data_IF_157353497241
#
_entry.id   IF_157353497241
#
_cell.length_a   1.000
_cell.length_b   1.000
_cell.length_c   1.000
_cell.angle_alpha   90.00
_cell.angle_beta   90.00
_cell.angle_gamma   90.00
#
_symmetry.space_group_name_H-M   'P 1'
#
loop_
_entity.id
_entity.type
_entity.pdbx_description
1 polymer ?
2 polymer ?
3 non-polymer ?
4 non-polymer ?
5 water ?
#
loop_
_entity_poly.entity_id
_entity_poly.type
_entity_poly.pdbx_seq_one_letter_code
_entity_poly.pdbx_strand_id
2 'polyribonucleotide' 'UUUUAAUUUU' ?
#
# COMPACT_ATOMS: atom_id res chain seq x y z
N UNK A 11 -33.44 3.71 -3.04
CA UNK A 11 -32.34 3.46 -3.95
C UNK A 11 -31.39 4.66 -4.00
N UNK A 12 -30.11 4.38 -4.27
CA UNK A 12 -29.06 5.39 -4.08
C UNK A 12 -29.30 6.58 -5.00
N UNK A 13 -29.60 6.33 -6.26
CA UNK A 13 -29.83 7.43 -7.19
C UNK A 13 -31.03 8.28 -6.79
N UNK A 14 -31.93 7.75 -5.97
CA UNK A 14 -32.98 8.55 -5.35
C UNK A 14 -32.50 9.24 -4.07
N UNK A 15 -31.41 8.77 -3.47
CA UNK A 15 -30.87 9.37 -2.26
C UNK A 15 -29.84 10.45 -2.53
N UNK A 16 -29.10 10.33 -3.63
CA UNK A 16 -28.09 11.31 -4.01
C UNK A 16 -28.50 11.94 -5.33
N UNK A 17 -28.06 13.17 -5.51
CA UNK A 17 -28.03 13.76 -6.83
C UNK A 17 -26.71 13.35 -7.47
N UNK A 18 -26.74 12.46 -8.45
CA UNK A 18 -25.47 11.94 -9.00
C UNK A 18 -24.64 13.04 -9.63
N UNK A 19 -23.32 12.94 -9.45
CA UNK A 19 -22.44 13.98 -9.95
C UNK A 19 -22.17 13.79 -11.45
N UNK A 20 -21.77 14.88 -12.09
CA UNK A 20 -21.44 14.85 -13.50
C UNK A 20 -20.27 13.89 -13.75
N UNK A 21 -20.29 13.14 -14.85
CA UNK A 21 -19.17 12.23 -15.13
C UNK A 21 -17.83 12.93 -15.22
N UNK A 22 -17.80 14.11 -15.88
CA UNK A 22 -16.57 14.87 -15.97
C UNK A 22 -16.08 15.28 -14.58
N UNK A 23 -17.00 15.68 -13.70
CA UNK A 23 -16.63 15.97 -12.32
C UNK A 23 -15.98 14.77 -11.65
N UNK A 24 -16.56 13.59 -11.83
CA UNK A 24 -16.01 12.41 -11.17
C UNK A 24 -14.64 12.07 -11.72
N UNK A 25 -14.52 12.00 -13.05
CA UNK A 25 -13.26 11.59 -13.67
C UNK A 25 -12.14 12.57 -13.33
N UNK A 26 -12.43 13.87 -13.32
CA UNK A 26 -11.37 14.82 -13.03
C UNK A 26 -11.01 14.83 -11.55
N UNK A 27 -11.98 14.63 -10.66
CA UNK A 27 -11.68 14.72 -9.23
C UNK A 27 -11.16 13.42 -8.63
N UNK A 28 -11.47 12.27 -9.22
CA UNK A 28 -11.05 11.00 -8.65
C UNK A 28 -9.89 10.35 -9.41
N UNK A 29 -9.35 11.00 -10.43
CA UNK A 29 -8.09 10.59 -11.03
C UNK A 29 -7.06 10.38 -9.94
N UNK A 30 -6.43 9.20 -9.94
CA UNK A 30 -5.59 8.81 -8.81
C UNK A 30 -4.11 9.01 -9.08
N UNK A 31 -3.76 9.88 -10.03
CA UNK A 31 -2.38 10.30 -10.17
C UNK A 31 -1.92 10.87 -8.83
N UNK A 32 -0.88 10.30 -8.19
CA UNK A 32 -0.59 10.69 -6.80
C UNK A 32 -0.23 12.16 -6.64
N UNK A 33 0.49 12.72 -7.60
CA UNK A 33 0.93 14.11 -7.59
C UNK A 33 0.09 14.83 -8.64
N UNK A 34 -0.87 15.61 -8.18
CA UNK A 34 -1.87 16.20 -9.08
C UNK A 34 -2.19 17.60 -8.58
N UNK A 35 -1.82 18.61 -9.35
CA UNK A 35 -2.11 19.99 -9.04
C UNK A 35 -3.39 20.44 -9.74
N UNK A 36 -3.99 21.51 -9.22
CA UNK A 36 -5.14 22.14 -9.81
C UNK A 36 -6.47 21.79 -9.18
N UNK A 37 -6.52 20.74 -8.36
CA UNK A 37 -7.78 20.23 -7.80
C UNK A 37 -7.98 20.86 -6.42
N UNK A 38 -8.73 21.96 -6.41
CA UNK A 38 -8.94 22.76 -5.21
C UNK A 38 -10.17 22.33 -4.39
N UNK A 39 -10.81 21.22 -4.75
CA UNK A 39 -12.00 20.74 -4.07
C UNK A 39 -11.81 19.29 -3.65
N UNK A 40 -12.34 18.96 -2.46
CA UNK A 40 -12.43 17.58 -1.98
C UNK A 40 -13.86 17.11 -2.18
N UNK A 41 -14.02 15.90 -2.71
CA UNK A 41 -15.32 15.27 -2.87
C UNK A 41 -15.39 14.01 -2.02
N UNK A 42 -16.58 13.74 -1.49
CA UNK A 42 -16.79 12.65 -0.54
C UNK A 42 -18.14 12.02 -0.86
N UNK A 43 -18.13 10.79 -1.34
CA UNK A 43 -19.36 10.02 -1.53
C UNK A 43 -19.48 9.03 -0.38
N UNK A 44 -20.62 9.05 0.31
CA UNK A 44 -20.76 8.20 1.48
C UNK A 44 -22.04 7.39 1.40
N UNK A 45 -21.97 6.20 2.00
CA UNK A 45 -23.11 5.34 2.28
C UNK A 45 -23.16 5.07 3.76
N UNK A 46 -24.38 5.12 4.31
CA UNK A 46 -24.66 4.69 5.68
C UNK A 46 -25.50 3.42 5.58
N UNK A 47 -24.98 2.33 6.18
CA UNK A 47 -25.62 1.02 6.20
C UNK A 47 -25.75 0.51 7.64
N UNK A 48 -26.51 -0.57 7.79
CA UNK A 48 -26.62 -1.24 9.09
C UNK A 48 -25.43 -2.18 9.30
N UNK A 49 -25.42 -2.84 10.47
CA UNK A 49 -24.44 -3.90 10.72
C UNK A 49 -24.41 -4.90 9.58
N UNK A 50 -25.57 -5.41 9.21
CA UNK A 50 -25.72 -6.22 8.01
C UNK A 50 -25.39 -5.36 6.80
N UNK A 51 -24.44 -5.75 5.96
CA UNK A 51 -24.25 -5.04 4.68
C UNK A 51 -25.44 -5.31 3.77
N UNK A 52 -25.15 -5.92 2.61
CA UNK A 52 -26.13 -6.61 1.79
C UNK A 52 -27.52 -5.99 1.80
N UNK A 53 -27.59 -4.68 1.66
CA UNK A 53 -28.83 -4.02 1.42
C UNK A 53 -28.54 -2.77 0.64
N UNK A 54 -29.58 -2.06 0.21
CA UNK A 54 -29.38 -0.65 -0.07
C UNK A 54 -28.89 0.04 1.19
N UNK A 55 -28.11 1.10 1.06
CA UNK A 55 -27.74 1.86 2.25
C UNK A 55 -29.01 2.37 2.92
N UNK A 56 -28.91 2.64 4.22
CA UNK A 56 -29.95 3.44 4.86
C UNK A 56 -30.01 4.81 4.20
N UNK A 57 -28.85 5.36 3.85
CA UNK A 57 -28.84 6.64 3.14
C UNK A 57 -27.51 6.80 2.42
N UNK A 58 -27.47 7.74 1.47
CA UNK A 58 -26.27 8.00 0.71
C UNK A 58 -26.19 9.49 0.43
N UNK A 59 -24.97 10.02 0.37
CA UNK A 59 -24.80 11.46 0.22
C UNK A 59 -23.51 11.76 -0.52
N UNK A 60 -23.51 12.90 -1.21
CA UNK A 60 -22.32 13.45 -1.84
C UNK A 60 -22.05 14.81 -1.20
N UNK A 61 -20.87 14.96 -0.61
CA UNK A 61 -20.42 16.21 -0.02
C UNK A 61 -19.20 16.72 -0.78
N UNK A 62 -19.08 18.04 -0.87
CA UNK A 62 -17.92 18.65 -1.49
C UNK A 62 -17.49 19.84 -0.64
N UNK A 63 -16.22 20.22 -0.77
CA UNK A 63 -15.74 21.39 -0.07
C UNK A 63 -14.39 21.85 -0.59
N UNK A 64 -14.22 23.16 -0.71
CA UNK A 64 -12.94 23.71 -1.17
C UNK A 64 -11.84 23.37 -0.17
N UNK A 65 -10.67 22.98 -0.70
CA UNK A 65 -9.53 22.72 0.16
C UNK A 65 -9.18 23.95 0.98
N UNK A 66 -9.15 25.13 0.35
CA UNK A 66 -8.81 26.37 1.02
C UNK A 66 -9.97 27.36 0.91
N UNK A 67 -10.13 28.26 1.91
CA UNK A 67 -9.28 28.43 3.10
C UNK A 67 -9.80 27.79 4.40
N UNK A 68 -11.07 27.39 4.45
CA UNK A 68 -11.71 27.00 5.71
C UNK A 68 -11.88 25.48 5.75
N UNK A 69 -11.12 24.81 6.61
CA UNK A 69 -11.25 23.37 6.76
C UNK A 69 -12.56 22.97 7.42
N UNK A 70 -13.24 23.90 8.08
CA UNK A 70 -14.55 23.61 8.65
C UNK A 70 -15.58 23.26 7.58
N UNK A 71 -15.34 23.64 6.33
CA UNK A 71 -16.24 23.32 5.23
C UNK A 71 -15.72 22.21 4.34
N UNK A 72 -14.68 21.50 4.77
CA UNK A 72 -14.27 20.30 4.08
C UNK A 72 -15.39 19.27 4.18
N UNK A 73 -15.53 18.39 3.17
CA UNK A 73 -16.67 17.48 3.15
C UNK A 73 -16.73 16.53 4.33
N UNK A 74 -15.60 16.20 4.96
CA UNK A 74 -15.63 15.38 6.16
C UNK A 74 -16.46 16.03 7.26
N UNK A 75 -16.29 17.35 7.45
CA UNK A 75 -17.04 18.06 8.49
C UNK A 75 -18.50 18.25 8.09
N UNK A 76 -18.76 18.52 6.81
CA UNK A 76 -20.15 18.55 6.34
C UNK A 76 -20.82 17.22 6.61
N UNK A 77 -20.08 16.12 6.43
CA UNK A 77 -20.63 14.80 6.74
C UNK A 77 -20.93 14.67 8.22
N UNK A 78 -20.01 15.07 9.08
CA UNK A 78 -20.24 14.93 10.51
C UNK A 78 -21.51 15.69 10.94
N UNK A 79 -21.66 16.93 10.46
CA UNK A 79 -22.86 17.70 10.82
C UNK A 79 -24.12 17.04 10.28
N UNK A 80 -24.10 16.67 8.98
CA UNK A 80 -25.28 16.04 8.39
C UNK A 80 -25.63 14.75 9.11
N UNK A 81 -24.63 13.95 9.47
CA UNK A 81 -24.86 12.64 10.09
C UNK A 81 -25.38 12.78 11.50
N UNK A 82 -24.92 13.80 12.24
CA UNK A 82 -25.53 14.10 13.53
C UNK A 82 -27.03 14.37 13.39
N UNK A 83 -27.38 15.30 12.49
CA UNK A 83 -28.80 15.60 12.31
C UNK A 83 -29.57 14.39 11.81
N UNK A 84 -28.97 13.60 10.93
CA UNK A 84 -29.63 12.44 10.35
C UNK A 84 -29.91 11.38 11.42
N UNK A 85 -28.94 11.12 12.29
CA UNK A 85 -29.13 10.13 13.35
C UNK A 85 -30.20 10.58 14.33
N UNK A 86 -30.35 11.90 14.52
CA UNK A 86 -31.48 12.36 15.32
C UNK A 86 -32.82 11.87 14.77
N UNK A 87 -32.92 11.74 13.44
CA UNK A 87 -34.21 11.52 12.78
C UNK A 87 -34.50 10.05 12.46
N UNK A 88 -33.64 9.13 12.86
CA UNK A 88 -33.81 7.72 12.57
C UNK A 88 -33.58 6.90 13.84
N UNK A 89 -34.22 5.74 13.90
CA UNK A 89 -34.11 4.91 15.10
C UNK A 89 -32.68 4.43 15.28
N UNK A 90 -32.19 4.54 16.50
CA UNK A 90 -30.78 4.28 16.76
C UNK A 90 -30.44 2.81 16.56
N UNK A 91 -29.32 2.58 15.91
CA UNK A 91 -28.75 1.25 15.70
C UNK A 91 -27.32 1.46 15.27
N UNK A 92 -26.55 0.38 15.26
CA UNK A 92 -25.15 0.52 14.90
C UNK A 92 -25.02 0.70 13.39
N UNK A 93 -24.05 1.52 12.99
CA UNK A 93 -23.93 1.95 11.60
C UNK A 93 -22.55 1.63 11.06
N UNK A 94 -22.52 1.26 9.79
CA UNK A 94 -21.29 1.06 9.02
C UNK A 94 -21.30 2.09 7.91
N UNK A 95 -20.33 3.01 7.94
CA UNK A 95 -20.26 4.12 7.01
C UNK A 95 -19.09 3.87 6.08
N UNK A 96 -19.30 4.11 4.79
CA UNK A 96 -18.23 4.05 3.81
C UNK A 96 -18.12 5.39 3.10
N UNK A 97 -16.88 5.87 2.96
CA UNK A 97 -16.54 7.06 2.18
C UNK A 97 -15.66 6.68 1.00
N UNK A 98 -15.95 7.26 -0.16
CA UNK A 98 -14.99 7.43 -1.24
C UNK A 98 -14.61 8.90 -1.27
N UNK A 99 -13.37 9.23 -0.91
CA UNK A 99 -12.90 10.61 -0.87
C UNK A 99 -11.83 10.80 -1.94
N UNK A 100 -11.87 11.96 -2.60
CA UNK A 100 -10.92 12.24 -3.67
C UNK A 100 -9.52 12.55 -3.11
N UNK A 101 -9.45 13.35 -2.06
CA UNK A 101 -8.23 13.56 -1.29
C UNK A 101 -8.39 12.95 0.10
N UNK A 102 -7.31 12.34 0.61
CA UNK A 102 -7.32 11.85 1.99
C UNK A 102 -7.46 13.03 2.96
N UNK A 103 -7.85 12.78 4.21
CA UNK A 103 -8.17 13.88 5.12
C UNK A 103 -6.97 14.75 5.45
N UNK A 104 -7.21 16.05 5.55
CA UNK A 104 -6.23 16.96 6.12
C UNK A 104 -6.11 16.70 7.63
N UNK A 105 -5.12 17.34 8.24
CA UNK A 105 -4.82 17.05 9.64
C UNK A 105 -6.01 17.39 10.54
N UNK A 106 -6.69 18.51 10.25
CA UNK A 106 -7.83 18.93 11.05
C UNK A 106 -8.99 17.96 10.93
N UNK A 107 -9.31 17.53 9.71
CA UNK A 107 -10.42 16.60 9.52
C UNK A 107 -10.09 15.23 10.08
N UNK A 108 -8.85 14.76 9.83
CA UNK A 108 -8.45 13.48 10.42
C UNK A 108 -8.63 13.51 11.93
N UNK A 109 -8.23 14.61 12.57
CA UNK A 109 -8.36 14.67 14.03
C UNK A 109 -9.83 14.78 14.46
N UNK A 110 -10.64 15.56 13.74
CA UNK A 110 -12.05 15.68 14.10
C UNK A 110 -12.77 14.33 13.97
N UNK A 111 -12.51 13.61 12.88
CA UNK A 111 -13.16 12.31 12.68
C UNK A 111 -12.65 11.31 13.71
N UNK A 112 -11.35 11.34 14.01
CA UNK A 112 -10.82 10.43 15.02
C UNK A 112 -11.47 10.69 16.37
N UNK A 113 -11.66 11.96 16.73
CA UNK A 113 -12.38 12.30 17.95
C UNK A 113 -13.81 11.77 17.91
N UNK A 114 -14.48 11.96 16.77
CA UNK A 114 -15.87 11.50 16.66
C UNK A 114 -15.97 9.99 16.82
N UNK A 115 -15.11 9.24 16.14
CA UNK A 115 -15.15 7.79 16.20
C UNK A 115 -14.78 7.27 17.57
N UNK A 116 -13.76 7.88 18.21
CA UNK A 116 -13.34 7.40 19.52
C UNK A 116 -14.40 7.62 20.57
N UNK A 117 -15.25 8.63 20.39
CA UNK A 117 -16.32 8.93 21.34
C UNK A 117 -17.64 8.23 21.00
N UNK A 118 -17.71 7.49 19.90
CA UNK A 118 -18.96 6.85 19.48
C UNK A 118 -18.69 5.44 18.95
N UNK A 119 -18.75 4.43 19.81
CA UNK A 119 -18.49 3.05 19.35
C UNK A 119 -19.60 2.45 18.49
N UNK A 120 -20.80 3.06 18.43
CA UNK A 120 -21.86 2.53 17.59
C UNK A 120 -21.62 2.71 16.10
N UNK A 121 -20.59 3.45 15.70
CA UNK A 121 -20.34 3.79 14.31
C UNK A 121 -18.95 3.31 13.93
N UNK A 122 -18.86 2.58 12.81
CA UNK A 122 -17.56 2.25 12.24
C UNK A 122 -17.47 2.85 10.84
N UNK A 123 -16.25 3.21 10.44
CA UNK A 123 -16.03 3.97 9.23
C UNK A 123 -14.93 3.34 8.39
N UNK A 124 -15.20 3.18 7.10
CA UNK A 124 -14.19 2.79 6.13
C UNK A 124 -14.00 3.93 5.14
N UNK A 125 -12.75 4.31 4.89
CA UNK A 125 -12.42 5.43 4.01
C UNK A 125 -11.56 4.88 2.88
N UNK A 126 -12.11 4.88 1.66
CA UNK A 126 -11.32 4.65 0.46
C UNK A 126 -10.95 6.01 -0.12
N UNK A 127 -9.66 6.21 -0.37
CA UNK A 127 -9.15 7.49 -0.85
C UNK A 127 -8.62 7.32 -2.26
N UNK A 128 -8.92 8.28 -3.13
CA UNK A 128 -8.40 8.23 -4.48
C UNK A 128 -6.93 8.65 -4.51
N UNK A 129 -6.57 9.69 -3.77
CA UNK A 129 -5.20 10.20 -3.69
C UNK A 129 -4.86 10.54 -2.25
N UNK A 130 -3.57 10.47 -1.93
CA UNK A 130 -3.07 10.82 -0.60
C UNK A 130 -2.59 12.27 -0.60
N UNK A 131 -3.21 13.09 0.25
CA UNK A 131 -2.94 14.52 0.36
C UNK A 131 -1.75 14.74 1.29
N UNK A 132 -0.69 15.34 0.76
CA UNK A 132 0.51 15.67 1.55
C UNK A 132 1.06 14.47 2.30
N UNK A 133 1.12 13.32 1.61
CA UNK A 133 1.55 12.08 2.27
C UNK A 133 2.98 12.18 2.80
N UNK A 134 3.80 13.07 2.24
CA UNK A 134 5.21 13.18 2.62
C UNK A 134 5.44 14.09 3.82
N UNK A 135 4.38 14.70 4.35
CA UNK A 135 4.53 15.64 5.45
C UNK A 135 4.26 14.96 6.78
N UNK A 136 5.20 15.00 7.73
CA UNK A 136 5.02 14.27 8.98
C UNK A 136 3.72 14.58 9.73
N UNK A 137 3.24 15.83 9.69
CA UNK A 137 1.98 16.15 10.36
C UNK A 137 0.82 15.36 9.77
N UNK A 138 0.76 15.26 8.44
CA UNK A 138 -0.33 14.53 7.79
C UNK A 138 -0.23 13.02 8.05
N UNK A 139 1.00 12.48 8.00
CA UNK A 139 1.23 11.09 8.37
C UNK A 139 0.73 10.81 9.78
N UNK A 140 1.10 11.68 10.71
CA UNK A 140 0.70 11.53 12.12
C UNK A 140 -0.81 11.60 12.28
N UNK A 141 -1.45 12.53 11.55
CA UNK A 141 -2.90 12.67 11.67
C UNK A 141 -3.63 11.46 11.10
N UNK A 142 -3.13 10.91 9.99
CA UNK A 142 -3.73 9.69 9.45
C UNK A 142 -3.54 8.52 10.39
N UNK A 143 -2.39 8.45 11.07
CA UNK A 143 -2.21 7.39 12.07
C UNK A 143 -3.17 7.57 13.24
N UNK A 144 -3.44 8.82 13.63
CA UNK A 144 -4.42 9.06 14.68
C UNK A 144 -5.81 8.61 14.24
N UNK A 145 -6.15 8.87 12.98
CA UNK A 145 -7.44 8.41 12.45
C UNK A 145 -7.51 6.89 12.45
N UNK A 146 -6.42 6.23 12.04
CA UNK A 146 -6.38 4.77 12.03
C UNK A 146 -6.55 4.20 13.44
N UNK A 147 -5.85 4.77 14.41
CA UNK A 147 -5.93 4.30 15.79
C UNK A 147 -7.31 4.49 16.40
N UNK A 148 -8.11 5.41 15.88
CA UNK A 148 -9.48 5.58 16.33
C UNK A 148 -10.43 4.52 15.79
N UNK A 149 -9.95 3.66 14.88
CA UNK A 149 -10.74 2.58 14.33
C UNK A 149 -11.01 2.71 12.85
N UNK A 150 -10.83 3.89 12.26
CA UNK A 150 -11.13 4.08 10.84
C UNK A 150 -10.27 3.15 10.00
N UNK A 151 -10.92 2.43 9.08
CA UNK A 151 -10.24 1.58 8.12
C UNK A 151 -9.98 2.40 6.86
N UNK A 152 -8.70 2.61 6.55
CA UNK A 152 -8.30 3.47 5.46
C UNK A 152 -7.66 2.64 4.36
N UNK A 153 -8.14 2.81 3.14
CA UNK A 153 -7.62 2.06 2.01
C UNK A 153 -7.55 2.98 0.80
N UNK A 154 -6.76 2.57 -0.18
CA UNK A 154 -6.68 3.28 -1.45
C UNK A 154 -7.75 2.72 -2.37
N UNK A 155 -8.49 3.60 -3.04
CA UNK A 155 -9.44 3.14 -4.04
C UNK A 155 -8.73 2.39 -5.15
N UNK A 156 -9.21 1.20 -5.45
CA UNK A 156 -8.78 0.45 -6.61
C UNK A 156 -9.89 0.44 -7.64
N UNK A 157 -9.66 -0.25 -8.76
CA UNK A 157 -10.65 -0.34 -9.83
C UNK A 157 -12.06 -0.63 -9.30
N UNK A 158 -12.20 -1.62 -8.41
CA UNK A 158 -13.53 -1.99 -7.93
C UNK A 158 -14.22 -0.82 -7.22
N UNK A 159 -13.46 -0.05 -6.43
CA UNK A 159 -14.05 1.08 -5.72
C UNK A 159 -14.38 2.22 -6.66
N UNK A 160 -13.51 2.49 -7.63
CA UNK A 160 -13.83 3.50 -8.64
C UNK A 160 -15.10 3.12 -9.39
N UNK A 161 -15.20 1.86 -9.80
CA UNK A 161 -16.37 1.40 -10.53
C UNK A 161 -17.63 1.47 -9.68
N UNK A 162 -17.52 1.08 -8.40
CA UNK A 162 -18.67 1.15 -7.50
C UNK A 162 -19.12 2.59 -7.30
N UNK A 163 -18.16 3.50 -7.12
CA UNK A 163 -18.49 4.91 -7.01
C UNK A 163 -19.15 5.43 -8.27
N UNK A 164 -18.63 5.05 -9.44
CA UNK A 164 -19.25 5.42 -10.71
C UNK A 164 -20.70 4.96 -10.78
N UNK A 165 -20.94 3.69 -10.44
CA UNK A 165 -22.29 3.11 -10.52
C UNK A 165 -23.25 3.80 -9.56
N UNK A 166 -22.78 4.14 -8.36
CA UNK A 166 -23.69 4.64 -7.34
C UNK A 166 -23.87 6.15 -7.37
N UNK A 167 -22.79 6.92 -7.59
CA UNK A 167 -22.81 8.35 -7.35
C UNK A 167 -22.60 9.20 -8.59
N UNK A 168 -22.49 8.60 -9.77
CA UNK A 168 -22.19 9.34 -10.99
C UNK A 168 -23.35 9.17 -11.96
N UNK A 169 -23.65 10.24 -12.70
CA UNK A 169 -24.70 10.23 -13.72
C UNK A 169 -24.08 9.67 -15.01
N UNK A 170 -23.75 8.38 -14.96
CA UNK A 170 -23.17 7.67 -16.10
C UNK A 170 -24.14 7.30 -17.20
N UNK A 171 -25.43 7.47 -16.98
CA UNK A 171 -26.46 7.24 -17.99
C UNK A 171 -26.38 5.83 -18.57
N UNK A 172 -26.07 4.87 -17.70
CA UNK A 172 -26.00 3.47 -18.09
C UNK A 172 -24.68 3.02 -18.66
N UNK A 173 -23.81 3.94 -19.05
CA UNK A 173 -22.52 3.55 -19.59
C UNK A 173 -21.63 3.04 -18.45
N UNK A 174 -20.79 2.05 -18.71
CA UNK A 174 -19.92 1.51 -17.65
C UNK A 174 -18.74 2.42 -17.35
N UNK A 175 -18.10 2.14 -16.22
CA UNK A 175 -16.92 2.88 -15.82
C UNK A 175 -15.76 2.55 -16.75
N UNK A 176 -15.10 3.58 -17.27
CA UNK A 176 -13.93 3.39 -18.13
C UNK A 176 -12.67 3.81 -17.36
N UNK A 177 -11.77 2.90 -17.04
CA UNK A 177 -10.60 3.27 -16.23
C UNK A 177 -9.65 4.13 -17.04
N UNK A 178 -9.06 5.12 -16.38
CA UNK A 178 -8.06 5.96 -17.03
C UNK A 178 -6.72 5.23 -17.10
N UNK A 179 -5.83 5.78 -17.93
CA UNK A 179 -4.51 5.21 -18.07
C UNK A 179 -3.74 5.33 -16.75
N UNK A 180 -3.03 4.26 -16.40
CA UNK A 180 -2.14 4.16 -15.24
C UNK A 180 -2.89 4.07 -13.92
N UNK A 181 -4.19 3.78 -13.91
CA UNK A 181 -4.88 3.53 -12.66
C UNK A 181 -4.19 2.47 -11.80
N UNK A 182 -3.76 1.31 -12.33
CA UNK A 182 -3.14 0.30 -11.44
C UNK A 182 -1.77 0.72 -10.91
N UNK A 183 -0.95 1.36 -11.75
CA UNK A 183 0.37 1.81 -11.31
C UNK A 183 0.26 2.86 -10.21
N UNK A 184 -0.65 3.82 -10.38
CA UNK A 184 -0.94 4.78 -9.33
C UNK A 184 -1.46 4.09 -8.08
N UNK A 185 -2.35 3.12 -8.25
CA UNK A 185 -2.86 2.38 -7.11
C UNK A 185 -1.74 1.77 -6.28
N UNK A 186 -0.81 1.07 -6.95
CA UNK A 186 0.24 0.38 -6.20
C UNK A 186 1.16 1.36 -5.48
N UNK A 187 1.53 2.47 -6.15
CA UNK A 187 2.32 3.48 -5.45
C UNK A 187 1.59 4.00 -4.20
N UNK A 188 0.30 4.31 -4.34
CA UNK A 188 -0.45 4.86 -3.21
C UNK A 188 -0.65 3.84 -2.10
N UNK A 189 -0.91 2.59 -2.46
CA UNK A 189 -1.13 1.58 -1.44
C UNK A 189 0.15 1.33 -0.65
N UNK A 190 1.30 1.27 -1.34
CA UNK A 190 2.56 1.13 -0.63
C UNK A 190 2.81 2.33 0.28
N UNK A 191 2.51 3.55 -0.20
CA UNK A 191 2.76 4.73 0.63
C UNK A 191 1.85 4.74 1.85
N UNK A 192 0.59 4.33 1.68
CA UNK A 192 -0.33 4.25 2.80
C UNK A 192 0.14 3.22 3.82
N UNK A 193 0.59 2.06 3.34
CA UNK A 193 1.16 1.07 4.26
C UNK A 193 2.35 1.61 5.02
N UNK A 194 3.22 2.36 4.34
CA UNK A 194 4.37 2.96 5.00
C UNK A 194 3.93 3.91 6.10
N UNK A 195 3.04 4.85 5.78
CA UNK A 195 2.76 5.90 6.74
C UNK A 195 1.84 5.41 7.87
N UNK A 196 1.01 4.41 7.63
CA UNK A 196 0.27 3.79 8.73
C UNK A 196 1.10 2.75 9.48
N UNK A 197 2.31 2.45 8.99
CA UNK A 197 3.20 1.47 9.60
C UNK A 197 2.52 0.11 9.71
N UNK A 198 1.96 -0.35 8.59
CA UNK A 198 1.37 -1.68 8.55
C UNK A 198 2.45 -2.71 8.83
N UNK A 199 2.08 -3.74 9.58
CA UNK A 199 2.97 -4.83 9.94
C UNK A 199 2.47 -6.12 9.34
N UNK A 200 3.38 -6.95 8.87
CA UNK A 200 2.99 -8.22 8.27
C UNK A 200 2.37 -9.14 9.32
N UNK A 201 1.37 -9.90 8.89
CA UNK A 201 0.77 -10.91 9.76
C UNK A 201 1.82 -11.96 10.12
N UNK A 202 1.91 -12.38 11.38
CA UNK A 202 2.97 -13.32 11.76
C UNK A 202 2.88 -14.66 11.05
N UNK A 203 1.67 -15.21 10.90
CA UNK A 203 1.52 -16.45 10.17
C UNK A 203 1.92 -16.30 8.71
N UNK A 204 1.62 -15.14 8.12
CA UNK A 204 2.03 -14.89 6.74
C UNK A 204 3.55 -14.83 6.63
N UNK A 205 4.21 -14.14 7.55
CA UNK A 205 5.67 -14.11 7.54
C UNK A 205 6.24 -15.51 7.68
N UNK A 206 5.79 -16.27 8.68
CA UNK A 206 6.36 -17.58 8.94
C UNK A 206 6.13 -18.52 7.77
N UNK A 207 4.94 -18.48 7.16
CA UNK A 207 4.67 -19.33 6.01
C UNK A 207 5.53 -18.97 4.81
N UNK A 208 5.70 -17.67 4.53
CA UNK A 208 6.36 -17.30 3.30
C UNK A 208 7.88 -17.22 3.40
N UNK A 209 8.43 -17.08 4.60
CA UNK A 209 9.87 -16.93 4.74
C UNK A 209 10.56 -18.17 5.28
N UNK A 210 9.81 -19.20 5.67
CA UNK A 210 10.41 -20.50 5.94
C UNK A 210 11.24 -20.94 4.73
N UNK A 211 12.49 -21.32 4.98
CA UNK A 211 13.43 -21.59 3.90
C UNK A 211 13.68 -23.08 3.65
N UNK A 212 12.84 -23.96 4.19
CA UNK A 212 12.88 -25.36 3.81
C UNK A 212 12.38 -25.49 2.37
N UNK A 213 12.60 -26.62 1.71
CA UNK A 213 12.09 -26.78 0.34
C UNK A 213 10.59 -26.54 0.27
N UNK A 214 10.17 -25.74 -0.70
CA UNK A 214 8.79 -25.30 -0.82
C UNK A 214 7.88 -26.45 -1.29
N UNK A 215 6.80 -26.68 -0.55
CA UNK A 215 5.86 -27.77 -0.88
C UNK A 215 4.49 -27.25 -1.28
N UNK A 216 4.18 -25.98 -1.05
CA UNK A 216 2.87 -25.47 -1.39
C UNK A 216 2.78 -25.20 -2.88
N UNK A 217 1.55 -25.28 -3.41
CA UNK A 217 1.33 -24.90 -4.80
C UNK A 217 1.32 -23.42 -5.03
N UNK A 218 1.20 -22.62 -3.97
CA UNK A 218 1.21 -21.17 -4.12
C UNK A 218 2.59 -20.69 -4.52
N UNK A 219 2.64 -19.86 -5.55
CA UNK A 219 3.82 -19.04 -5.82
C UNK A 219 3.42 -17.58 -5.62
N UNK A 220 3.79 -17.04 -4.48
CA UNK A 220 3.65 -15.63 -4.16
C UNK A 220 4.96 -15.16 -3.55
N UNK A 221 5.26 -13.88 -3.73
CA UNK A 221 6.49 -13.29 -3.20
C UNK A 221 6.13 -12.14 -2.26
N UNK A 222 6.62 -12.23 -1.03
CA UNK A 222 6.57 -11.13 -0.08
C UNK A 222 7.96 -10.50 0.03
N UNK A 223 8.00 -9.18 0.23
CA UNK A 223 9.25 -8.44 0.15
C UNK A 223 9.22 -7.31 1.17
N UNK A 224 10.13 -7.34 2.12
CA UNK A 224 10.33 -6.25 3.06
C UNK A 224 11.44 -5.34 2.56
N UNK A 225 11.32 -4.05 2.84
CA UNK A 225 12.28 -3.08 2.31
C UNK A 225 12.57 -2.00 3.35
N UNK A 226 13.82 -1.53 3.29
CA UNK A 226 14.30 -0.42 4.10
C UNK A 226 15.36 0.34 3.33
N UNK A 227 15.66 1.55 3.80
CA UNK A 227 16.62 2.44 3.15
C UNK A 227 17.58 2.99 4.21
N UNK A 228 18.85 3.09 3.83
CA UNK A 228 19.87 3.73 4.63
C UNK A 228 20.52 4.85 3.84
N UNK A 229 21.01 5.85 4.56
CA UNK A 229 21.69 7.00 3.98
C UNK A 229 23.13 7.05 4.49
N UNK A 230 24.05 7.34 3.59
CA UNK A 230 25.45 7.48 3.98
C UNK A 230 25.67 8.85 4.61
N UNK A 231 26.13 8.87 5.86
CA UNK A 231 26.36 10.10 6.60
C UNK A 231 27.65 9.96 7.39
N UNK A 232 28.62 10.82 7.10
CA UNK A 232 29.91 10.83 7.78
C UNK A 232 30.53 9.43 7.80
N UNK A 233 30.49 8.77 6.65
CA UNK A 233 31.09 7.46 6.41
C UNK A 233 30.37 6.32 7.12
N UNK A 234 29.17 6.56 7.66
CA UNK A 234 28.40 5.53 8.35
C UNK A 234 27.01 5.43 7.72
N UNK A 235 26.53 4.20 7.57
CA UNK A 235 25.16 3.97 7.11
C UNK A 235 24.20 4.25 8.26
N UNK A 236 23.29 5.20 8.07
CA UNK A 236 22.32 5.53 9.11
C UNK A 236 20.92 5.19 8.61
N UNK A 237 20.00 4.82 9.50
CA UNK A 237 18.65 4.48 9.06
C UNK A 237 17.90 5.68 8.53
N UNK A 238 17.01 5.41 7.58
CA UNK A 238 16.09 6.39 7.00
C UNK A 238 14.70 5.85 7.28
N UNK A 239 14.18 6.15 8.47
CA UNK A 239 12.97 5.50 8.99
C UNK A 239 11.73 5.76 8.14
N UNK A 240 11.78 6.72 7.22
CA UNK A 240 10.59 7.08 6.44
C UNK A 240 10.10 5.90 5.61
N UNK A 241 10.97 5.33 4.78
CA UNK A 241 10.55 4.38 3.75
C UNK A 241 10.91 2.98 4.20
N UNK A 242 10.06 2.43 5.05
CA UNK A 242 10.20 1.07 5.52
C UNK A 242 8.86 0.37 5.43
N UNK A 243 8.87 -0.88 4.99
CA UNK A 243 7.60 -1.58 4.91
C UNK A 243 7.75 -2.89 4.16
N UNK A 244 6.63 -3.39 3.66
CA UNK A 244 6.64 -4.63 2.90
C UNK A 244 5.55 -4.55 1.85
N UNK A 245 5.68 -5.42 0.86
CA UNK A 245 4.73 -5.52 -0.25
C UNK A 245 4.75 -6.96 -0.74
N UNK A 246 3.84 -7.26 -1.67
CA UNK A 246 3.81 -8.58 -2.30
C UNK A 246 3.55 -8.41 -3.79
N UNK A 247 3.69 -9.51 -4.52
CA UNK A 247 3.43 -9.48 -5.94
C UNK A 247 1.95 -9.21 -6.21
N UNK A 248 1.68 -8.65 -7.38
CA UNK A 248 0.32 -8.41 -7.85
C UNK A 248 -0.04 -9.53 -8.81
N UNK A 249 -1.00 -10.35 -8.43
CA UNK A 249 -1.45 -11.43 -9.29
C UNK A 249 -2.12 -10.84 -10.53
N UNK A 250 -2.13 -11.57 -11.65
CA UNK A 250 -2.69 -11.01 -12.88
C UNK A 250 -4.19 -10.72 -12.78
N UNK A 251 -4.60 -9.62 -13.39
CA UNK A 251 -6.00 -9.21 -13.46
C UNK A 251 -6.10 -8.20 -14.59
N UNK A 252 -7.09 -8.39 -15.49
CA UNK A 252 -7.21 -7.47 -16.62
C UNK A 252 -7.53 -6.04 -16.19
N UNK A 253 -8.10 -5.85 -15.00
CA UNK A 253 -8.36 -4.52 -14.46
C UNK A 253 -7.17 -3.99 -13.67
N UNK A 254 -6.13 -4.78 -13.48
CA UNK A 254 -4.94 -4.33 -12.81
C UNK A 254 -3.76 -4.46 -13.75
N UNK A 255 -2.84 -5.35 -13.42
CA UNK A 255 -1.78 -5.68 -14.33
C UNK A 255 -2.14 -6.99 -15.04
N UNK A 256 -2.42 -6.97 -16.34
CA UNK A 256 -2.98 -8.16 -17.01
C UNK A 256 -2.06 -9.37 -16.95
N UNK A 257 -0.75 -9.15 -16.86
CA UNK A 257 0.23 -10.21 -16.73
C UNK A 257 0.82 -10.27 -15.33
N UNK A 258 0.23 -9.57 -14.38
CA UNK A 258 0.77 -9.49 -13.04
C UNK A 258 1.94 -8.52 -12.95
N UNK A 259 2.35 -8.24 -11.72
CA UNK A 259 3.54 -7.46 -11.48
C UNK A 259 4.27 -8.05 -10.28
N UNK A 260 5.46 -8.58 -10.51
CA UNK A 260 6.18 -9.28 -9.46
C UNK A 260 6.67 -8.31 -8.37
N UNK A 261 6.87 -8.86 -7.17
CA UNK A 261 7.21 -8.05 -6.01
C UNK A 261 8.43 -7.18 -6.25
N UNK A 262 9.46 -7.73 -6.92
CA UNK A 262 10.67 -6.95 -7.18
C UNK A 262 10.41 -5.74 -8.06
N UNK A 263 9.49 -5.86 -9.02
CA UNK A 263 9.16 -4.71 -9.86
C UNK A 263 8.37 -3.66 -9.10
N UNK A 264 7.43 -4.07 -8.23
CA UNK A 264 6.74 -3.11 -7.38
C UNK A 264 7.72 -2.37 -6.48
N UNK A 265 8.69 -3.12 -5.94
CA UNK A 265 9.78 -2.53 -5.16
C UNK A 265 10.54 -1.49 -5.97
N UNK A 266 10.92 -1.85 -7.20
CA UNK A 266 11.63 -0.89 -8.05
C UNK A 266 10.77 0.33 -8.37
N UNK A 267 9.45 0.13 -8.52
CA UNK A 267 8.53 1.25 -8.74
C UNK A 267 8.63 2.26 -7.60
N UNK A 268 8.76 1.76 -6.37
CA UNK A 268 8.75 2.66 -5.21
C UNK A 268 9.93 3.63 -5.22
N UNK A 269 11.12 3.18 -5.64
CA UNK A 269 12.34 3.96 -5.39
C UNK A 269 12.31 5.34 -6.03
N UNK A 270 12.00 5.50 -7.32
CA UNK A 270 11.89 6.87 -7.85
C UNK A 270 10.81 7.69 -7.16
N UNK A 271 9.76 7.04 -6.66
CA UNK A 271 8.66 7.76 -6.03
C UNK A 271 9.09 8.38 -4.70
N UNK A 272 10.12 7.83 -4.06
CA UNK A 272 10.67 8.42 -2.84
C UNK A 272 11.34 9.76 -3.07
N UNK A 273 11.73 10.07 -4.31
CA UNK A 273 12.38 11.34 -4.63
C UNK A 273 13.66 11.53 -3.83
N UNK A 274 14.47 10.49 -3.74
CA UNK A 274 15.76 10.60 -3.06
C UNK A 274 16.61 11.65 -3.75
N UNK A 275 17.47 12.30 -2.97
CA UNK A 275 18.32 13.36 -3.51
C UNK A 275 19.59 12.71 -4.07
N UNK A 276 20.68 13.48 -4.16
CA UNK A 276 21.92 13.00 -4.73
C UNK A 276 22.85 12.27 -3.78
N UNK A 277 22.50 12.16 -2.50
CA UNK A 277 23.35 11.48 -1.55
C UNK A 277 23.40 9.99 -1.85
N UNK A 278 24.30 9.29 -1.16
CA UNK A 278 24.41 7.85 -1.29
C UNK A 278 23.33 7.17 -0.46
N UNK A 279 22.66 6.19 -1.06
CA UNK A 279 21.63 5.42 -0.39
C UNK A 279 21.86 3.94 -0.61
N UNK A 280 21.56 3.15 0.41
CA UNK A 280 21.58 1.70 0.31
C UNK A 280 20.15 1.23 0.56
N UNK A 281 19.54 0.64 -0.46
CA UNK A 281 18.19 0.10 -0.36
C UNK A 281 18.28 -1.41 -0.24
N UNK A 282 17.66 -1.96 0.81
CA UNK A 282 17.71 -3.38 1.10
C UNK A 282 16.32 -3.97 1.01
N UNK A 283 16.20 -5.10 0.33
CA UNK A 283 14.97 -5.88 0.30
C UNK A 283 15.23 -7.30 0.78
N UNK A 284 14.32 -7.80 1.60
CA UNK A 284 14.28 -9.17 2.08
C UNK A 284 13.08 -9.82 1.40
N UNK A 285 13.35 -10.66 0.40
CA UNK A 285 12.33 -11.19 -0.48
C UNK A 285 12.23 -12.71 -0.26
N UNK A 286 11.00 -13.21 -0.19
CA UNK A 286 10.85 -14.62 0.15
C UNK A 286 11.32 -15.53 -0.98
N UNK A 287 11.23 -15.06 -2.23
CA UNK A 287 11.78 -15.75 -3.38
C UNK A 287 12.82 -14.85 -4.03
N UNK A 288 13.98 -15.42 -4.38
CA UNK A 288 14.91 -14.69 -5.21
C UNK A 288 14.23 -14.29 -6.52
N UNK A 289 14.64 -13.18 -7.13
CA UNK A 289 13.92 -12.71 -8.32
C UNK A 289 14.06 -13.67 -9.49
N UNK A 290 12.99 -13.76 -10.29
CA UNK A 290 13.07 -14.47 -11.55
C UNK A 290 13.94 -13.68 -12.53
N UNK A 291 14.12 -14.22 -13.74
CA UNK A 291 15.04 -13.59 -14.68
C UNK A 291 14.59 -12.19 -15.09
N UNK A 292 13.29 -12.01 -15.36
CA UNK A 292 12.80 -10.68 -15.73
C UNK A 292 13.00 -9.68 -14.60
N UNK A 293 12.67 -10.08 -13.37
CA UNK A 293 12.89 -9.20 -12.22
C UNK A 293 14.37 -8.84 -12.08
N UNK A 294 15.27 -9.81 -12.28
CA UNK A 294 16.69 -9.52 -12.14
C UNK A 294 17.19 -8.61 -13.24
N UNK A 295 16.70 -8.80 -14.47
CA UNK A 295 17.05 -7.89 -15.56
C UNK A 295 16.62 -6.47 -15.23
N UNK A 296 15.38 -6.30 -14.73
CA UNK A 296 14.91 -4.96 -14.41
C UNK A 296 15.71 -4.34 -13.27
N UNK A 297 16.02 -5.14 -12.24
CA UNK A 297 16.84 -4.62 -11.14
C UNK A 297 18.23 -4.22 -11.61
N UNK A 298 18.81 -5.00 -12.54
CA UNK A 298 20.12 -4.65 -13.08
C UNK A 298 20.07 -3.36 -13.87
N UNK A 299 19.02 -3.19 -14.67
CA UNK A 299 18.81 -1.93 -15.37
C UNK A 299 18.74 -0.76 -14.39
N UNK A 300 17.97 -0.93 -13.30
CA UNK A 300 17.86 0.12 -12.30
C UNK A 300 19.21 0.45 -11.69
N UNK A 301 20.02 -0.58 -11.38
CA UNK A 301 21.35 -0.33 -10.83
C UNK A 301 22.20 0.46 -11.81
N UNK A 302 22.18 0.09 -13.10
CA UNK A 302 22.91 0.86 -14.10
C UNK A 302 22.36 2.28 -14.23
N UNK A 303 21.14 2.50 -13.74
CA UNK A 303 20.46 3.79 -13.84
C UNK A 303 20.86 4.75 -12.72
N UNK A 304 20.96 4.25 -11.49
CA UNK A 304 20.98 5.08 -10.28
C UNK A 304 22.22 4.73 -9.46
N UNK A 305 23.37 5.28 -9.86
CA UNK A 305 24.62 4.96 -9.18
C UNK A 305 24.63 5.41 -7.72
N UNK A 306 23.80 6.37 -7.35
CA UNK A 306 23.74 6.80 -5.96
C UNK A 306 22.96 5.82 -5.08
N UNK A 307 22.42 4.74 -5.65
CA UNK A 307 21.66 3.74 -4.90
C UNK A 307 22.35 2.39 -5.05
N UNK A 308 22.72 1.79 -3.92
CA UNK A 308 23.24 0.42 -3.89
C UNK A 308 22.15 -0.52 -3.40
N UNK A 309 21.96 -1.61 -4.13
CA UNK A 309 20.92 -2.58 -3.86
C UNK A 309 21.50 -3.75 -3.07
N UNK A 310 20.82 -4.13 -1.99
CA UNK A 310 21.14 -5.34 -1.26
C UNK A 310 19.90 -6.21 -1.22
N UNK A 311 19.99 -7.38 -1.86
CA UNK A 311 18.89 -8.34 -1.97
C UNK A 311 19.22 -9.53 -1.07
N UNK A 312 18.41 -9.73 -0.03
CA UNK A 312 18.44 -10.96 0.75
C UNK A 312 17.24 -11.79 0.35
N UNK A 313 17.46 -13.09 0.15
CA UNK A 313 16.40 -13.99 -0.30
C UNK A 313 16.25 -15.15 0.68
N UNK A 314 15.00 -15.52 0.96
CA UNK A 314 14.76 -16.68 1.82
C UNK A 314 14.99 -17.98 1.06
N UNK A 315 14.52 -18.06 -0.18
CA UNK A 315 14.63 -19.25 -1.00
C UNK A 315 15.09 -18.84 -2.41
N UNK A 316 15.65 -19.81 -3.13
CA UNK A 316 16.02 -19.61 -4.52
C UNK A 316 14.85 -20.05 -5.40
N UNK A 317 14.38 -19.15 -6.26
CA UNK A 317 13.29 -19.48 -7.17
C UNK A 317 13.86 -19.91 -8.51
N UNK A 318 13.66 -21.18 -8.83
CA UNK A 318 13.94 -21.72 -10.17
C UNK A 318 12.75 -21.38 -11.06
N UNK A 319 12.93 -20.42 -11.98
CA UNK A 319 11.83 -19.99 -12.84
C UNK A 319 11.69 -20.85 -14.09
N UNK A 320 12.38 -22.00 -14.14
CA UNK A 320 12.46 -22.89 -15.30
C UNK A 320 13.10 -22.22 -16.51
N UNK A 321 13.77 -21.09 -16.31
CA UNK A 321 14.40 -20.37 -17.39
C UNK A 321 15.79 -19.88 -17.02
N UNK A 322 16.04 -18.58 -17.15
CA UNK A 322 17.38 -18.01 -17.08
C UNK A 322 17.71 -17.42 -15.71
N UNK A 323 17.08 -17.93 -14.64
CA UNK A 323 17.21 -17.28 -13.34
C UNK A 323 18.66 -17.22 -12.86
N UNK A 324 19.47 -18.24 -13.18
CA UNK A 324 20.86 -18.25 -12.76
C UNK A 324 21.64 -17.14 -13.44
N UNK A 325 21.46 -16.98 -14.75
CA UNK A 325 22.04 -15.85 -15.46
C UNK A 325 21.51 -14.52 -14.92
N UNK A 326 20.25 -14.48 -14.50
CA UNK A 326 19.72 -13.24 -13.92
C UNK A 326 20.43 -12.86 -12.63
N UNK A 327 20.62 -13.84 -11.74
CA UNK A 327 21.30 -13.55 -10.49
C UNK A 327 22.77 -13.19 -10.73
N UNK A 328 23.41 -13.86 -11.70
CA UNK A 328 24.79 -13.53 -12.04
C UNK A 328 24.91 -12.12 -12.62
N UNK A 329 23.96 -11.72 -13.47
CA UNK A 329 23.95 -10.37 -13.99
C UNK A 329 23.75 -9.35 -12.87
N UNK A 330 22.81 -9.62 -11.98
CA UNK A 330 22.58 -8.72 -10.85
C UNK A 330 23.83 -8.54 -10.02
N UNK A 331 24.52 -9.65 -9.72
CA UNK A 331 25.74 -9.55 -8.92
C UNK A 331 26.83 -8.80 -9.68
N UNK A 332 27.00 -9.11 -10.97
CA UNK A 332 28.03 -8.46 -11.77
C UNK A 332 27.82 -6.95 -11.82
N UNK A 333 26.58 -6.50 -11.77
CA UNK A 333 26.26 -5.08 -11.87
C UNK A 333 26.31 -4.35 -10.54
N UNK A 334 26.76 -5.01 -9.47
CA UNK A 334 27.00 -4.34 -8.20
C UNK A 334 25.99 -4.63 -7.12
N UNK A 335 24.95 -5.42 -7.40
CA UNK A 335 23.99 -5.76 -6.35
C UNK A 335 24.62 -6.75 -5.39
N UNK A 336 24.33 -6.59 -4.10
CA UNK A 336 24.66 -7.58 -3.09
C UNK A 336 23.52 -8.59 -3.03
N UNK A 337 23.79 -9.85 -3.39
CA UNK A 337 22.80 -10.92 -3.31
C UNK A 337 23.30 -11.96 -2.31
N UNK A 338 22.48 -12.26 -1.31
CA UNK A 338 22.81 -13.25 -0.31
C UNK A 338 21.54 -13.98 0.12
N UNK A 339 21.68 -15.25 0.48
CA UNK A 339 20.58 -15.96 1.11
C UNK A 339 20.41 -15.47 2.54
N UNK A 340 19.16 -15.40 2.98
CA UNK A 340 18.89 -15.00 4.36
C UNK A 340 19.35 -16.08 5.33
N UNK A 341 20.07 -15.66 6.36
CA UNK A 341 20.47 -16.50 7.48
C UNK A 341 19.63 -16.14 8.70
N UNK A 342 19.95 -16.75 9.83
CA UNK A 342 19.16 -16.53 11.04
C UNK A 342 18.98 -15.05 11.35
N UNK A 343 20.07 -14.28 11.27
CA UNK A 343 20.02 -12.88 11.69
C UNK A 343 19.08 -12.07 10.81
N UNK A 344 19.05 -12.36 9.51
CA UNK A 344 18.15 -11.62 8.63
C UNK A 344 16.69 -11.96 8.91
N UNK A 345 16.39 -13.25 9.14
CA UNK A 345 15.02 -13.63 9.50
C UNK A 345 14.60 -12.98 10.83
N UNK A 346 15.50 -12.97 11.82
CA UNK A 346 15.15 -12.35 13.09
C UNK A 346 14.94 -10.86 12.94
N UNK A 347 15.78 -10.21 12.13
CA UNK A 347 15.61 -8.78 11.89
C UNK A 347 14.27 -8.49 11.25
N UNK A 348 13.88 -9.32 10.27
CA UNK A 348 12.59 -9.08 9.62
C UNK A 348 11.43 -9.33 10.57
N UNK A 349 11.51 -10.37 11.40
CA UNK A 349 10.51 -10.59 12.43
C UNK A 349 10.39 -9.36 13.33
N UNK A 350 11.53 -8.88 13.83
CA UNK A 350 11.54 -7.76 14.77
C UNK A 350 11.06 -6.46 14.13
N UNK A 351 11.28 -6.29 12.82
CA UNK A 351 11.07 -5.00 12.18
C UNK A 351 9.75 -4.90 11.44
N UNK A 352 9.37 -5.91 10.66
CA UNK A 352 8.27 -5.80 9.73
C UNK A 352 7.02 -6.58 10.14
N UNK A 353 7.09 -7.42 11.17
CA UNK A 353 6.01 -8.35 11.50
C UNK A 353 5.24 -7.84 12.70
N UNK A 354 3.92 -8.05 12.69
CA UNK A 354 3.05 -7.74 13.83
C UNK A 354 3.22 -8.82 14.90
N UNK A 355 4.36 -8.78 15.57
CA UNK A 355 4.76 -9.85 16.49
C UNK A 355 4.17 -9.71 17.88
N UNK A 356 3.70 -8.50 18.24
CA UNK A 356 3.09 -8.25 19.55
C UNK A 356 3.97 -8.75 20.69
N UNK A 357 5.21 -8.24 20.71
CA UNK A 357 6.15 -8.56 21.76
C UNK A 357 6.81 -9.92 21.68
N UNK A 358 6.21 -10.88 20.96
CA UNK A 358 6.78 -12.23 20.92
C UNK A 358 8.11 -12.22 20.18
N UNK A 359 9.13 -12.90 20.70
CA UNK A 359 10.41 -12.96 20.01
C UNK A 359 10.36 -13.93 18.84
N UNK A 360 11.35 -13.79 17.96
CA UNK A 360 11.45 -14.66 16.80
C UNK A 360 11.68 -16.10 17.22
N UNK A 361 10.78 -17.00 16.79
CA UNK A 361 10.92 -18.43 17.02
C UNK A 361 11.29 -19.11 15.70
N UNK A 362 12.55 -19.48 15.52
CA UNK A 362 12.95 -20.06 14.23
C UNK A 362 12.30 -21.41 13.99
N UNK A 363 12.04 -21.69 12.72
CA UNK A 363 11.52 -22.99 12.30
C UNK A 363 12.65 -24.02 12.26
N UNK A 364 12.25 -25.29 12.17
CA UNK A 364 13.20 -26.38 12.14
C UNK A 364 14.11 -26.28 10.92
N UNK A 365 15.40 -26.55 11.14
CA UNK A 365 16.37 -26.59 10.06
C UNK A 365 16.73 -25.27 9.44
N UNK A 366 16.36 -24.15 10.07
CA UNK A 366 16.63 -22.84 9.48
C UNK A 366 18.09 -22.68 9.07
N UNK A 367 19.01 -22.96 10.00
CA UNK A 367 20.43 -22.79 9.71
C UNK A 367 20.90 -23.76 8.63
N UNK A 368 20.45 -25.01 8.69
CA UNK A 368 20.87 -26.00 7.70
C UNK A 368 20.36 -25.65 6.30
N UNK A 369 19.10 -25.23 6.20
CA UNK A 369 18.57 -24.80 4.91
C UNK A 369 19.27 -23.55 4.41
N UNK A 370 19.60 -22.62 5.31
CA UNK A 370 20.36 -21.44 4.92
C UNK A 370 21.72 -21.84 4.36
N UNK A 371 22.40 -22.79 5.00
CA UNK A 371 23.71 -23.20 4.51
C UNK A 371 23.59 -23.85 3.14
N UNK A 372 22.62 -24.74 2.97
CA UNK A 372 22.42 -25.39 1.68
C UNK A 372 22.14 -24.35 0.59
N UNK A 373 21.25 -23.41 0.87
CA UNK A 373 20.89 -22.41 -0.13
C UNK A 373 22.04 -21.46 -0.40
N UNK A 374 22.86 -21.16 0.62
CA UNK A 374 24.02 -20.30 0.43
C UNK A 374 25.04 -20.98 -0.48
N UNK A 375 25.27 -22.27 -0.28
CA UNK A 375 26.14 -23.02 -1.17
C UNK A 375 25.61 -23.02 -2.60
N UNK A 376 24.29 -23.19 -2.76
CA UNK A 376 23.70 -23.16 -4.09
C UNK A 376 23.89 -21.78 -4.74
N UNK A 377 23.67 -20.71 -3.99
CA UNK A 377 23.83 -19.36 -4.54
C UNK A 377 25.29 -19.13 -4.94
N UNK A 378 26.22 -19.56 -4.10
CA UNK A 378 27.64 -19.40 -4.43
C UNK A 378 27.99 -20.17 -5.70
N UNK A 379 27.44 -21.38 -5.87
CA UNK A 379 27.68 -22.14 -7.08
C UNK A 379 27.09 -21.44 -8.31
N UNK A 380 25.93 -20.80 -8.14
CA UNK A 380 25.32 -20.09 -9.26
C UNK A 380 26.16 -18.86 -9.64
N UNK A 381 26.59 -18.10 -8.64
CA UNK A 381 27.31 -16.85 -8.91
C UNK A 381 28.73 -17.09 -9.39
N UNK A 382 29.31 -18.25 -9.10
CA UNK A 382 30.67 -18.50 -9.57
C UNK A 382 30.74 -19.10 -10.97
N UNK A 383 29.61 -19.40 -11.60
CA UNK A 383 29.61 -19.93 -12.96
C UNK A 383 29.51 -18.82 -13.99
#
# INVERSE_FOLDING_TARGET
GPGGSGGMKPQIRNMVEPMDPRTFVSNFNNRPILSGLDTVWLCCEVKTKDPSGPPLDAKIFQGKVYPKAKYHPEMRFLRWFHKWRQLHHDQEYKVTWYVSWSPCTRCANSVATFLAKDPKVTLTIFVARLYYFWKPDYQQALRILAEAGATMKIMNYNEFQDCWNKFVDGRGKPFKPWNNLPKHYTLLQATLGELLRHLMDPGTFTSNFNNKPWVSGQHETYLCYKVERLHNDTWVPLNQHRGFLRNQAPNIHGFPKGRHAALCFLDLIPFWKLDGQQYRVTCFTSWSPCFSCAQEMAKFISNNEHVSLCIFAARIYDDQGRYQEGLRTLHRDGAKIAMMNYSEFEYCWDTFVDRQGRPFQPWDGLDEHSQALSGRLRAILQNQGN
#
